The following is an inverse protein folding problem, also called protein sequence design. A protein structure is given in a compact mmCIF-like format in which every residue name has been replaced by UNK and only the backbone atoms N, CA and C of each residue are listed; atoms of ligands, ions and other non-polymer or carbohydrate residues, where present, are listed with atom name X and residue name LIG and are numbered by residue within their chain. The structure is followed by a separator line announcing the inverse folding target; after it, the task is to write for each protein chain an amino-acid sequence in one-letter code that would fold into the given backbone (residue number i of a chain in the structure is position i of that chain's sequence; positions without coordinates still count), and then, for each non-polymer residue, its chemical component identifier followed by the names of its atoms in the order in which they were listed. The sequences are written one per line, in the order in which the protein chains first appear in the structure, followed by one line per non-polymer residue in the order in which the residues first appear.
data_IF_119496166166
#
_entry.id   IF_119496166166
#
_cell.length_a   1.000
_cell.length_b   1.000
_cell.length_c   1.000
_cell.angle_alpha   90.00
_cell.angle_beta   90.00
_cell.angle_gamma   90.00
#
_symmetry.space_group_name_H-M   'P 1'
#
loop_
_entity.id
_entity.type
_entity.pdbx_description
1 polymer ?
#
# COMPACT_ATOMS: atom_id res chain seq x y z
N UNK A 1 -31.71 -55.16 20.89
CA UNK A 1 -31.61 -55.20 19.18
C UNK A 1 -32.23 -53.70 18.74
N UNK A 2 -30.98 -53.23 17.80
CA UNK A 2 -31.51 -52.33 17.19
C UNK A 2 -32.66 -50.96 17.72
N UNK A 3 -31.88 -49.81 17.36
CA UNK A 3 -32.83 -48.67 17.23
C UNK A 3 -32.43 -47.53 18.51
N UNK A 4 -31.07 -47.39 18.65
CA UNK A 4 -30.86 -46.37 19.46
C UNK A 4 -29.46 -45.20 19.11
N UNK A 5 -28.73 -46.15 18.26
CA UNK A 5 -27.43 -45.98 17.70
C UNK A 5 -27.39 -45.65 16.02
N UNK A 6 -28.69 -44.76 15.79
CA UNK A 6 -28.72 -44.20 14.69
C UNK A 6 -29.13 -42.27 15.04
N UNK A 7 -28.79 -41.70 15.99
CA UNK A 7 -29.07 -40.16 15.93
C UNK A 7 -26.96 -39.80 15.74
N UNK A 8 -26.19 -40.26 15.32
CA UNK A 8 -24.93 -39.43 14.74
C UNK A 8 -24.60 -39.17 13.72
N UNK A 9 -25.37 -39.41 12.84
CA UNK A 9 -25.51 -39.16 11.16
C UNK A 9 -26.14 -37.41 10.87
N UNK A 10 -25.80 -36.88 11.58
CA UNK A 10 -26.54 -35.37 11.26
C UNK A 10 -25.06 -34.23 11.22
N UNK A 11 -25.01 -34.30 9.69
CA UNK A 11 -24.27 -32.73 9.32
C UNK A 11 -22.91 -32.44 9.67
N UNK A 12 -22.24 -32.69 9.48
CA UNK A 12 -21.10 -32.39 9.02
C UNK A 12 -21.40 -31.46 7.41
N UNK A 13 -22.12 -30.29 7.32
CA UNK A 13 -21.53 -29.60 6.15
C UNK A 13 -20.28 -29.34 6.37
N UNK A 14 -19.43 -29.97 5.54
CA UNK A 14 -18.37 -29.45 5.24
C UNK A 14 -18.32 -28.14 4.11
N UNK A 15 -18.60 -27.13 4.52
CA UNK A 15 -18.83 -25.96 4.14
C UNK A 15 -17.39 -26.03 3.23
N UNK A 16 -17.30 -26.66 1.92
CA UNK A 16 -16.40 -26.16 0.91
C UNK A 16 -15.93 -24.45 1.12
N UNK A 17 -15.07 -24.00 1.63
CA UNK A 17 -14.36 -22.98 1.42
C UNK A 17 -13.81 -23.12 0.14
N UNK A 18 -14.32 -21.89 -1.00
CA UNK A 18 -13.79 -21.72 -2.12
C UNK A 18 -12.44 -21.26 -1.93
N UNK A 19 -11.55 -21.90 -2.35
CA UNK A 19 -9.47 -21.10 -2.33
C UNK A 19 -9.61 -21.07 -3.54
N UNK A 20 -9.61 -19.92 -3.92
CA UNK A 20 -8.72 -19.84 -5.20
C UNK A 20 -7.07 -19.63 -5.33
N UNK A 21 -6.68 -20.48 -5.75
CA UNK A 21 -4.76 -20.59 -6.18
C UNK A 21 -4.79 -20.07 -7.59
N UNK A 22 -3.91 -19.35 -7.46
CA UNK A 22 -3.09 -18.17 -8.42
C UNK A 22 -2.22 -18.82 -8.80
N UNK A 23 -2.01 -20.26 -9.36
CA UNK A 23 -0.54 -20.82 -10.14
C UNK A 23 -0.13 -20.11 -11.13
N UNK A 24 -0.53 -19.57 -11.67
CA UNK A 24 0.03 -18.86 -13.28
C UNK A 24 -0.33 -17.78 -13.69
N UNK A 25 0.59 -16.59 -14.19
CA UNK A 25 0.00 -15.12 -14.49
C UNK A 25 -1.41 -14.94 -15.12
N UNK A 26 -2.13 -14.08 -14.01
CA UNK A 26 -3.13 -13.81 -14.38
C UNK A 26 -3.63 -12.50 -14.67
N UNK A 27 -3.92 -11.77 -15.60
CA UNK A 27 -4.88 -10.34 -15.85
C UNK A 27 -5.93 -10.42 -15.77
N UNK A 28 -7.21 -9.86 -15.18
CA UNK A 28 -8.69 -9.77 -15.59
C UNK A 28 -8.90 -7.90 -15.31
N UNK A 29 -9.64 -7.59 -16.22
CA UNK A 29 -10.28 -5.82 -15.98
C UNK A 29 -11.51 -6.12 -16.30
N UNK A 30 -12.12 -4.61 -15.35
CA UNK A 30 -13.43 -4.50 -14.80
C UNK A 30 -13.94 -5.45 -13.86
N UNK A 31 -15.03 -5.80 -13.83
CA UNK A 31 -16.18 -6.27 -12.97
C UNK A 31 -15.34 -7.86 -12.33
N UNK A 32 -14.92 -7.89 -11.42
CA UNK A 32 -14.51 -9.43 -11.07
C UNK A 32 -14.61 -9.59 -9.18
N UNK A 33 -15.54 -10.66 -9.03
CA UNK A 33 -15.99 -10.87 -7.74
C UNK A 33 -14.93 -11.58 -6.80
N UNK A 34 -14.61 -11.48 -6.00
CA UNK A 34 -13.59 -11.62 -5.43
C UNK A 34 -14.29 -12.39 -3.77
N UNK A 35 -15.25 -12.62 -3.93
CA UNK A 35 -16.21 -13.17 -2.86
C UNK A 35 -15.96 -14.88 -3.31
N UNK A 36 -14.57 -15.49 -3.84
CA UNK A 36 -14.61 -16.90 -4.00
C UNK A 36 -13.84 -17.08 -2.52
N UNK A 37 -13.56 -16.81 -1.84
CA UNK A 37 -13.02 -17.44 -0.06
C UNK A 37 -11.77 -17.49 -0.38
N UNK A 38 -10.94 -17.89 0.02
CA UNK A 38 -9.73 -17.84 0.55
C UNK A 38 -8.49 -17.34 -0.98
N UNK A 39 -7.59 -16.37 -0.67
CA UNK A 39 -6.73 -16.97 -2.13
C UNK A 39 -5.56 -16.78 -2.03
N UNK A 40 -4.96 -17.40 -2.48
CA UNK A 40 -3.58 -17.80 -2.27
C UNK A 40 -3.11 -17.15 -4.33
N UNK A 41 -1.74 -16.55 -4.21
CA UNK A 41 -0.66 -16.55 -5.15
C UNK A 41 0.38 -17.54 -4.92
N UNK A 42 0.43 -18.06 -5.56
CA UNK A 42 1.89 -19.00 -5.34
C UNK A 42 3.13 -18.43 -6.08
N UNK A 43 4.34 -19.16 -5.96
CA UNK A 43 5.60 -18.61 -6.25
C UNK A 43 5.72 -18.40 -7.78
N UNK A 44 6.18 -16.87 -7.94
CA UNK A 44 6.44 -16.66 -9.40
C UNK A 44 5.12 -16.76 -10.56
N UNK A 45 3.82 -17.14 -9.54
CA UNK A 45 2.25 -15.98 -10.52
C UNK A 45 2.68 -14.45 -9.46
N UNK A 46 1.43 -14.36 -10.44
CA UNK A 46 1.06 -12.94 -10.38
C UNK A 46 -0.62 -12.78 -10.55
N UNK A 47 -1.82 -12.55 -9.48
CA UNK A 47 -3.06 -11.80 -10.38
C UNK A 47 -3.16 -10.09 -10.34
N UNK A 48 -3.45 -9.85 -11.41
CA UNK A 48 -3.52 -7.91 -11.45
C UNK A 48 -5.23 -8.27 -11.92
N UNK A 49 -5.35 -7.36 -11.33
CA UNK A 49 -6.71 -6.50 -11.75
C UNK A 49 -6.90 -5.39 -11.74
N UNK A 50 -7.42 -5.10 -12.83
CA UNK A 50 -7.61 -3.48 -13.43
C UNK A 50 -8.85 -2.72 -13.25
N UNK A 51 -9.10 -1.93 -12.86
CA UNK A 51 -10.75 -1.46 -13.17
C UNK A 51 -11.47 -1.85 -12.07
N UNK A 52 -11.26 -3.06 -11.42
CA UNK A 52 -12.18 -3.45 -10.47
C UNK A 52 -12.98 -2.61 -9.07
N UNK A 53 -13.65 -1.74 -9.17
CA UNK A 53 -14.08 -0.36 -8.50
C UNK A 53 -14.86 -1.31 -6.94
N UNK A 54 -14.93 -2.52 -6.80
CA UNK A 54 -15.27 -3.03 -5.10
C UNK A 54 -14.60 -4.55 -5.37
N UNK A 55 -13.66 -4.41 -4.11
CA UNK A 55 -12.76 -5.36 -4.37
C UNK A 55 -13.30 -5.95 -3.09
N UNK A 56 -13.83 -7.31 -2.46
CA UNK A 56 -13.99 -7.50 -1.28
C UNK A 56 -13.54 -9.19 -1.14
N UNK A 57 -12.45 -9.09 -0.75
CA UNK A 57 -11.70 -10.05 -0.08
C UNK A 57 -12.47 -11.03 1.28
N UNK A 58 -12.70 -12.70 0.92
CA UNK A 58 -13.15 -13.21 1.99
C UNK A 58 -12.08 -14.36 2.23
N UNK A 59 -12.14 -14.79 3.50
CA UNK A 59 -11.36 -15.72 3.78
C UNK A 59 -10.09 -15.27 3.35
N UNK A 60 -8.66 -15.90 3.83
CA UNK A 60 -7.33 -15.71 4.06
C UNK A 60 -7.07 -15.17 2.58
N UNK A 61 -6.11 -14.03 2.69
CA UNK A 61 -5.28 -13.57 1.44
C UNK A 61 -3.69 -14.24 1.41
N UNK A 62 -2.98 -14.48 0.70
CA UNK A 62 -1.50 -15.59 1.23
C UNK A 62 -0.94 -14.95 -0.31
N UNK A 63 -0.23 -14.25 0.01
CA UNK A 63 0.86 -13.81 -1.43
C UNK A 63 2.34 -14.45 -1.33
N UNK A 64 2.94 -15.70 -1.29
CA UNK A 64 3.89 -16.04 -1.53
C UNK A 64 4.81 -15.13 -2.16
N UNK A 65 6.52 -15.36 -1.76
CA UNK A 65 7.65 -15.22 -2.12
C UNK A 65 7.69 -14.92 -4.00
N UNK A 66 8.37 -13.83 -4.10
CA UNK A 66 8.14 -14.05 -5.41
C UNK A 66 6.79 -13.95 -6.22
N UNK A 67 5.35 -14.03 -5.51
CA UNK A 67 4.18 -14.02 -6.34
C UNK A 67 4.11 -12.36 -6.44
N UNK A 68 2.82 -11.85 -6.83
CA UNK A 68 1.92 -10.60 -7.18
C UNK A 68 0.42 -10.59 -6.66
N UNK A 69 0.27 -9.49 -6.10
CA UNK A 69 -1.13 -9.31 -5.80
C UNK A 69 -1.51 -7.97 -6.31
N UNK A 70 -1.98 -7.88 -7.31
CA UNK A 70 -2.56 -6.40 -8.06
C UNK A 70 -4.13 -5.36 -7.77
N UNK A 71 -4.44 -4.59 -7.74
CA UNK A 71 -5.63 -4.10 -8.20
C UNK A 71 -5.46 -2.77 -8.53
N UNK A 72 -5.48 -2.51 -9.51
CA UNK A 72 -5.37 -0.85 -9.92
C UNK A 72 -6.26 -0.41 -10.61
N UNK A 73 -7.16 1.50 -10.21
CA UNK A 73 -7.71 1.55 -11.60
C UNK A 73 -6.79 2.56 -12.32
N UNK A 74 -6.94 2.23 -13.56
CA UNK A 74 -6.33 3.32 -14.15
C UNK A 74 -7.22 4.21 -15.24
N UNK A 75 -8.27 4.18 -14.38
CA UNK A 75 -9.01 5.45 -14.92
C UNK A 75 -9.46 6.86 -13.76
N UNK A 76 -9.41 7.56 -14.40
CA UNK A 76 -10.22 8.82 -13.32
C UNK A 76 -11.21 9.30 -12.68
N UNK A 77 -12.30 8.24 -12.96
CA UNK A 77 -13.58 7.99 -12.11
C UNK A 77 -13.62 7.13 -11.49
N UNK A 78 -12.77 6.01 -11.38
CA UNK A 78 -12.97 4.46 -10.70
C UNK A 78 -12.47 5.13 -9.21
N UNK A 79 -13.10 5.04 -8.09
CA UNK A 79 -12.46 5.15 -6.68
C UNK A 79 -11.97 3.74 -6.16
N UNK A 80 -11.36 2.95 -5.89
CA UNK A 80 -11.18 1.96 -5.42
C UNK A 80 -11.75 1.53 -3.87
N UNK A 81 -12.33 0.73 -3.94
CA UNK A 81 -12.84 -0.02 -2.19
C UNK A 81 -12.41 -1.30 -2.28
N UNK A 82 -11.32 -1.60 -1.14
CA UNK A 82 -10.39 -2.65 -1.15
C UNK A 82 -10.83 -3.46 0.32
N UNK A 83 -11.46 -4.33 0.62
CA UNK A 83 -12.00 -4.76 2.07
C UNK A 83 -11.90 -6.21 2.46
N UNK A 84 -11.06 -6.28 3.57
CA UNK A 84 -11.34 -7.55 4.05
C UNK A 84 -12.73 -7.72 4.71
N UNK A 85 -13.56 -8.76 3.98
CA UNK A 85 -14.80 -8.90 4.93
C UNK A 85 -14.43 -10.29 5.62
N UNK A 86 -15.46 -9.91 7.02
CA UNK A 86 -15.49 -10.97 7.85
C UNK A 86 -14.52 -10.55 9.36
N UNK A 87 -13.52 -9.90 9.03
CA UNK A 87 -12.75 -9.86 10.31
C UNK A 87 -11.91 -11.09 10.60
N UNK A 88 -12.10 -12.36 9.83
CA UNK A 88 -11.82 -13.31 10.43
C UNK A 88 -10.52 -13.96 9.42
N UNK A 89 -10.14 -13.15 8.11
CA UNK A 89 -9.21 -13.48 7.71
C UNK A 89 -8.09 -12.71 7.83
N UNK A 90 -6.77 -13.51 7.55
CA UNK A 90 -5.65 -13.42 7.76
C UNK A 90 -4.93 -12.74 6.20
N UNK A 91 -4.11 -11.70 6.52
CA UNK A 91 -3.18 -11.54 5.74
C UNK A 91 -1.75 -12.13 5.69
N UNK A 92 -1.28 -12.49 4.64
CA UNK A 92 0.06 -13.40 4.82
C UNK A 92 1.11 -12.73 3.78
N UNK A 93 1.46 -11.97 3.47
CA UNK A 93 2.67 -11.29 2.46
C UNK A 93 3.91 -11.57 2.51
N UNK A 94 4.46 -12.52 1.97
CA UNK A 94 5.71 -12.83 1.70
C UNK A 94 6.31 -12.24 0.04
N UNK A 95 5.51 -11.60 -0.69
CA UNK A 95 5.53 -11.25 -2.16
C UNK A 95 5.45 -9.81 -2.18
N UNK A 96 4.33 -9.73 -3.46
CA UNK A 96 4.21 -7.59 -3.27
C UNK A 96 2.61 -8.06 -3.54
N UNK A 97 2.41 -6.56 -2.68
CA UNK A 97 0.80 -6.84 -2.89
C UNK A 97 0.79 -5.18 -2.82
N UNK A 98 -0.11 -4.81 -3.93
CA UNK A 98 0.03 -3.24 -4.38
C UNK A 98 -1.74 -2.95 -4.81
N UNK A 99 -2.02 -1.82 -4.20
CA UNK A 99 -3.97 -1.01 -4.46
C UNK A 99 -3.63 -0.20 -4.43
N UNK A 100 -3.57 0.55 -6.30
CA UNK A 100 -3.27 1.64 -6.94
C UNK A 100 -3.94 1.95 -7.63
N UNK A 101 -4.44 3.05 -6.59
CA UNK A 101 -5.95 4.60 -7.26
C UNK A 101 -4.83 5.62 -7.64
N UNK A 102 -4.18 5.61 -8.21
CA UNK A 102 -3.25 6.91 -8.41
C UNK A 102 -3.58 7.84 -9.19
N UNK A 103 -4.39 7.27 -10.22
CA UNK A 103 -4.91 7.76 -11.53
C UNK A 103 -6.15 7.99 -11.38
N UNK A 104 -7.29 7.64 -10.06
CA UNK A 104 -8.57 7.81 -10.19
C UNK A 104 -8.23 9.66 -9.27
N UNK A 105 -9.55 10.26 -9.62
CA UNK A 105 -9.87 11.69 -8.87
C UNK A 105 -10.46 11.00 -7.38
N UNK A 106 -11.49 9.93 -7.39
CA UNK A 106 -11.91 9.53 -6.96
C UNK A 106 -11.42 8.98 -5.18
N UNK A 107 -11.47 9.29 -4.31
CA UNK A 107 -10.26 8.81 -3.03
C UNK A 107 -10.77 7.70 -2.70
N UNK A 108 -9.59 6.49 -2.70
CA UNK A 108 -9.89 5.19 -2.55
C UNK A 108 -10.27 4.96 -0.92
N UNK A 109 -11.14 3.89 -0.65
CA UNK A 109 -10.83 2.76 0.42
C UNK A 109 -10.01 1.40 0.60
N UNK A 110 -9.06 1.85 1.03
CA UNK A 110 -8.51 0.31 1.61
C UNK A 110 -8.76 0.15 3.21
N UNK A 111 -9.51 -0.68 3.23
CA UNK A 111 -10.08 -0.91 4.77
C UNK A 111 -9.93 -2.68 4.74
N UNK A 112 -8.43 -3.09 5.19
CA UNK A 112 -8.30 -4.69 5.85
C UNK A 112 -8.69 -4.98 7.22
N UNK A 113 -9.69 -5.16 7.43
CA UNK A 113 -10.01 -6.02 9.17
C UNK A 113 -9.49 -7.24 9.11
N UNK A 114 -9.62 -7.80 9.68
CA UNK A 114 -8.84 -9.05 9.68
C UNK A 114 -8.14 -9.60 11.26
N UNK A 115 -7.97 -10.86 11.39
CA UNK A 115 -7.27 -10.99 12.47
C UNK A 115 -5.92 -11.20 13.00
N UNK A 116 -5.19 -11.61 11.35
CA UNK A 116 -3.55 -11.14 11.85
C UNK A 116 -3.51 -10.70 9.95
N UNK A 117 -2.22 -9.46 10.33
CA UNK A 117 -1.52 -9.52 9.62
C UNK A 117 -0.42 -9.47 9.62
N UNK A 118 0.27 -10.22 8.57
CA UNK A 118 1.72 -10.64 8.41
C UNK A 118 2.58 -10.02 7.35
N UNK A 119 3.09 -9.55 6.93
CA UNK A 119 4.10 -8.63 6.06
C UNK A 119 5.95 -8.78 6.32
N UNK A 120 5.79 -9.84 5.28
CA UNK A 120 7.53 -9.99 5.13
C UNK A 120 8.16 -9.41 3.87
N UNK A 121 6.85 -9.26 2.86
CA UNK A 121 6.98 -8.95 1.30
C UNK A 121 7.05 -7.49 1.60
N UNK A 122 6.13 -6.82 -0.04
CA UNK A 122 6.26 -5.45 -0.25
C UNK A 122 4.34 -4.98 -0.27
N UNK A 123 4.27 -4.19 0.86
CA UNK A 123 2.84 -3.27 0.37
C UNK A 123 2.66 -2.65 0.45
N UNK A 124 1.75 -1.83 -0.87
CA UNK A 124 1.70 -0.50 -1.51
C UNK A 124 0.21 -0.49 -1.14
N UNK A 125 -0.39 1.03 -0.58
CA UNK A 125 -1.55 1.44 -0.46
C UNK A 125 -1.73 3.05 -0.96
N UNK A 126 -1.50 3.15 -2.64
CA UNK A 126 -1.60 4.25 -3.11
C UNK A 126 -2.82 5.08 -3.77
N UNK A 127 -2.52 6.86 -3.76
CA UNK A 127 -4.16 7.41 -3.95
C UNK A 127 -3.29 8.54 -4.30
N UNK A 128 -4.38 9.57 -5.53
CA UNK A 128 -3.87 10.67 -5.88
C UNK A 128 -3.95 11.19 -4.92
N UNK A 129 -5.31 11.45 -3.97
CA UNK A 129 -5.26 12.47 -3.17
C UNK A 129 -5.60 13.88 -3.50
N UNK A 130 -6.57 14.13 -4.66
CA UNK A 130 -6.61 14.79 -5.36
C UNK A 130 -8.03 15.58 -4.69
N UNK A 131 -9.04 14.70 -4.59
CA UNK A 131 -10.14 14.89 -4.13
C UNK A 131 -10.76 14.42 -3.19
N UNK A 132 -11.22 14.57 -1.80
CA UNK A 132 -12.07 14.03 -1.13
C UNK A 132 -11.07 13.65 0.08
N UNK A 133 -11.28 12.20 0.55
CA UNK A 133 -10.49 11.82 2.00
C UNK A 133 -10.40 10.12 1.63
N UNK A 134 -9.17 9.67 1.52
CA UNK A 134 -8.22 8.49 1.20
C UNK A 134 -8.41 7.52 2.68
N UNK A 135 -8.76 6.67 2.56
CA UNK A 135 -8.90 6.07 4.11
C UNK A 135 -7.99 4.76 3.53
N UNK A 136 -6.75 4.46 4.23
CA UNK A 136 -5.80 3.58 4.57
C UNK A 136 -5.84 3.21 5.82
N UNK A 137 -6.35 1.68 5.66
CA UNK A 137 -6.27 0.94 7.17
C UNK A 137 -6.00 -0.08 7.37
N UNK A 138 -4.81 -0.81 8.14
CA UNK A 138 -4.43 -2.12 8.40
C UNK A 138 -4.71 -2.70 9.72
N UNK A 139 -6.18 -3.13 10.03
CA UNK A 139 -6.30 -3.48 11.13
C UNK A 139 -6.55 -5.34 11.44
N UNK A 140 -5.36 -5.63 12.32
CA UNK A 140 -5.48 -6.77 13.10
C UNK A 140 -4.92 -6.67 14.61
N UNK A 141 -5.43 -7.47 15.49
CA UNK A 141 -5.28 -8.09 17.01
C UNK A 141 -3.69 -8.16 16.84
N UNK A 142 -3.71 -9.33 15.80
CA UNK A 142 -1.99 -9.49 15.52
C UNK A 142 -1.37 -9.26 14.49
N UNK A 143 -0.38 -8.23 14.36
CA UNK A 143 0.05 -7.39 13.54
C UNK A 143 1.66 -7.02 13.36
N UNK A 144 2.32 -7.59 12.17
CA UNK A 144 3.61 -8.06 12.01
C UNK A 144 4.34 -7.71 11.36
N UNK A 145 5.22 -6.71 10.94
CA UNK A 145 5.63 -6.63 9.61
C UNK A 145 6.81 -6.77 10.00
N UNK A 146 7.93 -7.58 8.89
CA UNK A 146 9.52 -7.20 8.63
C UNK A 146 9.59 -7.10 7.16
N UNK A 147 9.28 -6.77 6.58
CA UNK A 147 9.00 -6.24 5.10
C UNK A 147 8.85 -4.82 4.82
N UNK A 148 7.99 -4.46 3.77
CA UNK A 148 8.13 -2.97 3.57
C UNK A 148 6.54 -2.79 3.40
N UNK A 149 5.93 -1.60 4.08
CA UNK A 149 4.73 -0.84 3.58
C UNK A 149 4.99 0.45 3.46
N UNK A 150 4.48 0.75 2.49
CA UNK A 150 4.38 2.03 1.68
C UNK A 150 2.90 2.91 1.28
N UNK A 151 2.75 3.47 2.41
CA UNK A 151 1.38 4.64 1.82
C UNK A 151 1.70 5.90 1.14
N UNK A 152 1.21 5.86 -0.21
CA UNK A 152 1.48 7.11 -1.01
C UNK A 152 0.31 7.58 -1.63
N UNK A 153 -0.27 9.38 -1.54
CA UNK A 153 -0.42 9.68 -2.29
C UNK A 153 0.43 10.91 -3.11
N UNK A 154 -0.18 11.02 -4.26
CA UNK A 154 -0.08 11.73 -5.17
C UNK A 154 0.70 13.55 -4.33
N UNK A 155 -1.19 13.98 -3.89
CA UNK A 155 -0.77 15.20 -3.12
C UNK A 155 -1.71 14.86 -1.94
N UNK A 156 -0.85 15.58 -0.62
CA UNK A 156 -1.56 15.27 0.53
C UNK A 156 -2.77 16.14 0.71
N UNK A 157 -3.53 14.92 1.37
CA UNK A 157 -5.03 15.43 1.41
C UNK A 157 -5.10 16.02 2.83
N UNK A 158 -6.18 16.96 3.14
CA UNK A 158 -6.37 17.22 4.61
C UNK A 158 -6.71 15.84 5.25
N UNK A 159 -7.14 15.07 5.31
CA UNK A 159 -8.08 14.57 6.11
C UNK A 159 -7.96 12.92 6.14
N UNK A 160 -6.59 12.51 5.83
CA UNK A 160 -6.73 11.50 5.19
C UNK A 160 -5.34 10.98 6.22
N UNK A 161 -5.85 9.64 7.22
CA UNK A 161 -4.76 9.21 8.26
C UNK A 161 -5.08 7.79 7.98
N UNK A 162 -3.41 7.58 8.01
CA UNK A 162 -3.03 6.20 8.11
C UNK A 162 -3.48 5.59 9.74
N UNK A 163 -4.26 4.48 9.39
CA UNK A 163 -4.11 3.66 10.74
C UNK A 163 -3.74 2.49 10.43
N UNK A 164 -3.11 2.13 11.83
CA UNK A 164 -2.37 0.49 11.87
C UNK A 164 -2.38 -0.04 13.15
N UNK A 165 -2.46 -1.51 13.01
CA UNK A 165 -3.25 -2.38 14.13
C UNK A 165 -4.78 -2.29 14.64
N UNK A 166 -5.18 -2.93 15.65
CA UNK A 166 -6.45 -2.94 16.17
C UNK A 166 -5.96 -2.36 17.82
N UNK A 167 -7.02 -1.58 17.93
CA UNK A 167 -7.49 -0.62 19.50
C UNK A 167 -6.99 -1.66 20.77
N UNK A 168 -6.33 -1.33 21.73
CA UNK A 168 -5.97 -2.10 22.51
C UNK A 168 -4.18 -3.59 22.50
N UNK A 169 -4.30 -3.65 21.38
CA UNK A 169 -3.29 -4.47 20.80
C UNK A 169 -1.92 -3.83 20.08
N UNK A 170 -0.79 -4.39 20.44
CA UNK A 170 0.47 -4.06 19.96
C UNK A 170 0.47 -3.64 18.69
N UNK A 171 1.21 -3.32 17.88
CA UNK A 171 1.64 -3.57 16.28
C UNK A 171 3.58 -3.66 16.54
N UNK A 172 3.97 -4.77 16.23
CA UNK A 172 5.36 -5.39 15.93
C UNK A 172 6.09 -4.99 14.78
N UNK A 173 6.51 -3.59 14.38
CA UNK A 173 6.95 -3.29 13.46
C UNK A 173 8.66 -3.66 13.61
N UNK A 174 8.92 -4.48 13.20
CA UNK A 174 10.66 -4.64 12.63
C UNK A 174 11.17 -4.41 10.72
N UNK A 175 10.13 -3.79 10.54
CA UNK A 175 10.35 -3.45 8.96
C UNK A 175 10.34 -2.15 8.59
N UNK A 176 10.31 -1.67 7.25
CA UNK A 176 10.01 -0.18 7.09
C UNK A 176 8.51 0.18 6.96
N UNK A 177 7.72 1.33 7.10
CA UNK A 177 6.79 1.78 6.98
C UNK A 177 7.11 3.03 6.34
N UNK A 178 6.65 3.28 5.07
CA UNK A 178 6.53 4.56 4.37
C UNK A 178 5.51 5.42 4.43
N UNK A 179 5.98 6.74 4.60
CA UNK A 179 4.63 7.85 4.35
C UNK A 179 5.00 8.60 2.77
N UNK A 180 4.06 8.75 2.25
CA UNK A 180 4.50 9.84 1.29
C UNK A 180 3.28 10.93 1.55
N UNK A 181 3.37 12.01 1.19
CA UNK A 181 2.03 13.15 1.43
C UNK A 181 0.92 12.31 2.52
N UNK A 182 1.20 11.69 3.54
CA UNK A 182 0.55 10.85 4.58
C UNK A 182 0.74 11.72 5.79
N UNK A 183 -0.56 11.16 6.61
CA UNK A 183 -0.80 11.83 8.41
C UNK A 183 -0.79 10.62 9.15
N UNK A 184 0.23 9.93 9.47
CA UNK A 184 0.09 8.64 10.41
C UNK A 184 -0.20 9.29 11.62
N UNK A 185 -1.06 8.58 12.64
CA UNK A 185 -1.82 8.73 14.13
C UNK A 185 -1.80 7.62 14.62
N UNK A 186 -0.54 7.70 15.42
CA UNK A 186 -0.62 6.52 16.86
C UNK A 186 -1.76 5.93 17.40
N UNK A 187 -2.43 4.99 17.25
CA UNK A 187 -3.59 4.44 17.86
C UNK A 187 -3.20 3.70 18.90
N UNK A 188 -2.61 2.94 18.43
CA UNK A 188 -2.02 1.45 19.23
C UNK A 188 -0.18 1.32 19.84
N UNK A 189 0.27 0.54 21.09
CA UNK A 189 1.37 0.59 21.00
C UNK A 189 2.49 -0.22 19.68
N UNK A 190 3.76 0.46 20.08
CA UNK A 190 4.45 0.05 18.84
C UNK A 190 5.77 -0.67 19.47
N UNK A 191 6.30 -1.66 18.89
CA UNK A 191 7.34 -2.86 19.17
C UNK A 191 8.02 -3.69 18.02
N UNK A 192 9.46 -3.19 18.21
CA UNK A 192 10.29 -3.82 17.65
C UNK A 192 11.39 -2.94 17.29
N UNK A 193 12.35 -3.00 16.28
CA UNK A 193 13.24 -2.60 15.94
C UNK A 193 13.44 -1.73 14.39
N UNK A 194 12.55 -1.50 13.76
CA UNK A 194 12.48 -1.41 12.68
C UNK A 194 11.97 0.03 12.00
N UNK A 195 11.65 0.67 11.28
CA UNK A 195 11.57 2.49 10.90
C UNK A 195 10.40 2.72 10.23
N UNK A 196 9.57 3.75 10.79
CA UNK A 196 8.82 4.92 10.00
C UNK A 196 9.06 6.09 9.64
N UNK A 197 9.26 5.72 8.26
CA UNK A 197 9.76 6.99 7.47
C UNK A 197 9.01 7.93 7.52
N UNK A 198 8.93 9.56 7.14
CA UNK A 198 8.31 10.45 6.44
C UNK A 198 8.81 10.49 5.46
N UNK A 199 8.05 11.07 4.36
CA UNK A 199 8.69 11.49 3.29
C UNK A 199 7.53 12.82 2.51
N UNK A 200 8.08 13.73 1.77
CA UNK A 200 7.18 14.16 0.97
C UNK A 200 6.23 15.09 1.55
N UNK A 201 6.72 16.02 2.70
CA UNK A 201 5.62 16.43 3.77
C UNK A 201 4.71 15.45 4.27
N UNK A 202 5.01 14.37 4.94
CA UNK A 202 4.48 13.75 5.45
C UNK A 202 4.25 14.03 7.23
N UNK A 203 3.38 13.68 7.67
CA UNK A 203 3.39 13.72 9.60
C UNK A 203 3.08 12.58 10.27
N UNK A 204 3.88 12.65 11.08
CA UNK A 204 3.88 11.38 12.28
C UNK A 204 3.33 11.76 13.89
N UNK A 205 2.06 11.76 13.86
CA UNK A 205 1.55 12.45 15.35
C UNK A 205 1.36 11.32 16.26
N UNK A 206 2.19 10.98 17.30
CA UNK A 206 2.11 10.42 18.77
C UNK A 206 1.00 10.85 19.45
N UNK A 207 -0.17 10.42 18.93
CA UNK A 207 -1.41 11.38 19.39
C UNK A 207 -1.66 10.22 20.82
N UNK A 208 -1.83 9.26 21.40
CA UNK A 208 -1.50 8.86 22.16
C UNK A 208 -0.51 7.82 23.09
N UNK A 209 0.66 9.61 23.94
CA UNK A 209 2.11 9.03 24.46
C UNK A 209 1.84 8.20 25.31
N UNK A 210 0.52 7.69 25.82
CA UNK A 210 0.38 6.79 27.00
C UNK A 210 0.94 5.59 26.37
N UNK A 211 0.57 4.92 25.33
CA UNK A 211 0.65 4.19 24.47
C UNK A 211 2.35 3.66 24.62
N UNK A 212 2.82 2.63 24.45
CA UNK A 212 4.39 2.31 24.59
C UNK A 212 4.79 2.36 22.92
N UNK A 213 6.18 3.16 22.52
CA UNK A 213 6.93 2.97 21.34
C UNK A 213 8.35 1.90 21.81
N UNK A 214 8.46 1.38 21.55
CA UNK A 214 10.03 0.48 21.51
C UNK A 214 11.44 1.78 21.67
N UNK A 215 12.17 2.11 22.62
CA UNK A 215 13.40 2.74 22.44
C UNK A 215 13.93 2.64 21.12
N UNK A 216 13.96 0.94 20.46
CA UNK A 216 14.47 1.14 19.39
C UNK A 216 14.21 1.00 17.95
N UNK A 217 12.35 1.45 17.80
CA UNK A 217 11.67 1.51 16.90
C UNK A 217 12.29 2.94 16.47
N UNK A 218 12.86 3.41 15.09
CA UNK A 218 13.24 4.91 14.81
C UNK A 218 11.87 5.98 13.68
N UNK A 219 11.85 6.39 14.13
CA UNK A 219 11.14 7.84 13.10
C UNK A 219 12.42 8.69 12.33
N UNK A 220 12.37 8.71 10.66
CA UNK A 220 13.42 9.09 10.20
C UNK A 220 12.26 10.04 8.85
N UNK A 221 12.93 11.64 9.13
CA UNK A 221 12.59 12.33 8.59
C UNK A 221 13.11 12.78 7.29
N UNK A 222 12.77 11.89 5.71
CA UNK A 222 13.45 12.10 4.88
C UNK A 222 13.76 13.41 4.24
N UNK A 223 12.66 14.46 4.19
CA UNK A 223 12.53 15.16 3.79
C UNK A 223 12.59 16.33 4.62
N UNK A 224 12.55 17.95 4.20
CA UNK A 224 12.94 19.16 4.89
C UNK A 224 11.10 19.61 5.43
N UNK A 225 10.31 19.39 4.77
CA UNK A 225 8.78 19.19 5.24
C UNK A 225 8.38 18.31 5.82
N UNK A 226 8.39 17.55 6.09
CA UNK A 226 8.17 16.17 6.87
C UNK A 226 8.27 16.56 8.67
N UNK A 227 7.44 16.39 9.38
CA UNK A 227 7.50 16.71 10.55
C UNK A 227 7.09 15.17 11.51
N UNK A 228 7.40 15.86 13.14
CA UNK A 228 6.54 14.94 14.13
C UNK A 228 5.97 15.69 14.85
N UNK A 229 5.01 15.31 15.82
CA UNK A 229 4.33 16.10 16.62
C UNK A 229 3.96 14.56 17.65
N UNK A 230 3.90 15.29 18.62
CA UNK A 230 3.63 14.65 20.10
C UNK A 230 2.42 15.03 20.82
N UNK A 231 1.87 14.25 21.63
CA UNK A 231 0.99 14.59 22.46
C UNK A 231 2.00 14.99 23.99
N UNK A 232 1.61 15.88 24.99
CA UNK A 232 2.63 16.35 25.61
C UNK A 232 2.03 16.22 27.00
N UNK A 233 2.67 15.39 28.09
CA UNK A 233 2.27 14.76 29.37
C UNK A 233 3.15 15.31 29.89
N UNK A 234 2.84 14.86 31.60
CA UNK A 234 3.89 15.26 32.30
C UNK A 234 4.88 14.18 32.88
N UNK A 235 4.91 13.06 32.50
CA UNK A 235 5.40 11.97 32.19
C UNK A 235 6.39 11.49 31.18
N UNK A 236 7.26 12.78 30.19
CA UNK A 236 7.74 12.61 29.13
C UNK A 236 8.14 11.41 28.41
N UNK A 237 8.02 10.74 27.76
CA UNK A 237 8.53 9.80 26.80
C UNK A 237 9.80 10.32 26.04
N UNK A 238 10.93 9.53 25.43
CA UNK A 238 12.10 9.67 24.76
C UNK A 238 11.70 9.41 23.54
N UNK A 239 11.24 10.09 22.34
CA UNK A 239 11.37 9.00 20.98
C UNK A 239 12.46 9.24 19.98
N UNK A 240 13.18 8.34 19.48
CA UNK A 240 14.30 8.68 18.64
C UNK A 240 14.03 8.72 17.04
N UNK A 241 14.39 9.69 17.29
CA UNK A 241 14.16 10.84 15.56
C UNK A 241 15.60 10.85 14.77
N UNK A 242 15.44 10.37 13.65
CA UNK A 242 16.76 10.43 12.74
C UNK A 242 16.16 11.51 11.43
N UNK A 243 17.32 12.58 11.05
CA UNK A 243 16.48 13.32 9.81
C UNK A 243 16.13 14.81 9.87
N UNK A 244 16.77 15.36 11.49
CA UNK A 244 16.04 16.15 12.03
C UNK A 244 17.12 17.24 11.84
N UNK A 245 16.26 17.95 10.89
CA UNK A 245 17.08 19.58 9.94
C UNK A 245 16.47 19.68 8.69
N UNK A 246 17.14 21.23 7.89
CA UNK A 246 16.76 21.32 7.00
C UNK A 246 15.29 21.94 6.59
N UNK A 247 15.04 22.36 8.09
CA UNK A 247 13.83 22.69 8.13
C UNK A 247 12.23 22.09 8.54
N UNK A 248 13.02 21.23 8.69
CA UNK A 248 11.50 19.97 9.23
C UNK A 248 11.36 19.93 10.65
N UNK A 249 9.94 19.87 11.26
CA UNK A 249 9.81 20.18 12.75
C UNK A 249 9.55 19.15 13.45
N UNK A 250 9.93 19.27 14.73
CA UNK A 250 9.20 18.40 15.96
C UNK A 250 8.55 19.37 16.80
N UNK A 251 7.65 19.08 17.32
CA UNK A 251 6.24 19.60 18.08
C UNK A 251 5.54 19.20 19.27
N UNK A 252 5.13 19.76 20.08
CA UNK A 252 3.86 19.09 20.50
C UNK A 252 2.62 19.73 20.47
N UNK A 253 1.18 19.04 20.93
CA UNK A 253 0.03 18.95 20.48
C UNK A 253 -0.66 20.43 21.22
N UNK A 254 0.72 21.02 22.08
CA UNK A 254 0.18 22.78 22.95
C UNK A 254 1.47 23.25 22.46
N UNK A 255 1.02 24.41 22.81
CA UNK A 255 2.36 25.64 22.84
C UNK A 255 3.29 25.48 23.24
N UNK A 256 4.33 25.71 22.67
CA UNK A 256 5.57 26.01 23.56
C UNK A 256 5.74 26.93 24.56
N UNK A 257 5.93 26.68 25.60
CA UNK A 257 5.81 27.65 26.90
C UNK A 257 7.22 27.47 28.04
N UNK A 258 8.05 28.50 28.39
CA UNK A 258 9.15 28.59 29.10
C UNK A 258 8.31 28.62 30.48
N UNK A 259 9.24 27.91 31.12
CA UNK A 259 8.37 27.99 32.86
C UNK A 259 9.77 28.89 33.62
N UNK A 260 9.71 29.36 34.79
CA UNK A 260 10.94 29.49 35.52
C UNK A 260 11.96 28.96 35.51
N UNK A 261 12.90 29.44 35.41
CA UNK A 261 13.78 28.78 35.41
C UNK A 261 14.56 27.63 34.64
N UNK A 262 13.32 26.73 33.00
CA UNK A 262 13.90 26.24 31.90
C UNK A 262 12.96 26.98 30.65
N UNK A 263 13.84 26.57 29.76
CA UNK A 263 13.42 27.27 28.96
C UNK A 263 12.50 26.47 27.82
N UNK A 264 11.51 26.74 27.05
CA UNK A 264 10.61 25.94 25.67
C UNK A 264 11.29 25.10 25.22
N UNK A 265 12.53 25.08 24.93
CA UNK A 265 13.13 23.88 24.53
C UNK A 265 14.52 23.78 24.93
N UNK A 266 15.24 22.55 25.38
CA UNK A 266 16.78 22.44 25.50
C UNK A 266 16.89 21.25 24.75
N UNK A 267 18.59 21.58 24.06
CA UNK A 267 19.39 19.89 23.27
C UNK A 267 20.65 19.90 24.47
N UNK A 268 20.11 18.75 24.95
CA UNK A 268 21.59 18.35 25.12
C UNK A 268 22.61 17.73 24.76
N UNK A 269 23.66 18.47 24.66
CA UNK A 269 24.98 18.17 23.38
C UNK A 269 25.66 16.46 23.97
N UNK A 270 25.47 16.00 25.02
CA UNK A 270 26.08 15.06 25.71
C UNK A 270 25.03 13.87 25.03
N UNK A 271 23.75 13.47 25.04
CA UNK A 271 23.31 12.57 25.07
C UNK A 271 22.30 12.94 23.87
N UNK A 272 22.36 13.70 23.33
CA UNK A 272 21.33 13.83 21.96
C UNK A 272 20.32 14.26 21.92
N UNK A 273 19.37 14.40 23.22
CA UNK A 273 18.39 14.76 23.59
C UNK A 273 17.76 16.40 23.43
N UNK A 274 16.58 16.31 22.63
CA UNK A 274 15.86 17.70 22.52
C UNK A 274 15.04 17.32 23.25
N UNK A 275 14.10 18.12 24.51
CA UNK A 275 13.51 18.39 25.15
C UNK A 275 12.56 19.55 24.88
N UNK A 276 11.03 19.45 24.50
CA UNK A 276 10.47 20.08 24.33
C UNK A 276 9.21 20.58 25.29
N UNK A 277 8.84 21.28 25.86
CA UNK A 277 8.02 22.09 26.96
C UNK A 277 6.52 22.43 26.75
N UNK A 278 5.74 22.70 27.16
CA UNK A 278 4.50 23.24 27.19
C UNK A 278 3.52 23.64 28.56
N UNK A 279 2.48 23.77 28.52
CA UNK A 279 2.13 24.24 29.82
C UNK A 279 2.24 23.60 30.91
N UNK A 280 2.34 24.25 31.96
CA UNK A 280 2.43 23.06 33.08
C UNK A 280 3.82 22.42 33.67
N UNK A 281 3.80 21.25 33.62
CA UNK A 281 4.56 20.02 33.35
C UNK A 281 4.86 19.30 32.42
N UNK A 282 4.14 19.98 31.35
CA UNK A 282 3.91 18.80 30.06
C UNK A 282 4.93 19.14 28.99
N UNK A 283 5.84 18.47 28.49
CA UNK A 283 6.65 18.24 27.99
C UNK A 283 6.71 16.47 27.04
N UNK A 284 7.35 16.60 25.92
CA UNK A 284 8.36 15.38 25.84
C UNK A 284 9.94 15.53 25.27
N UNK A 285 10.25 14.38 25.08
CA UNK A 285 11.69 14.32 24.64
C UNK A 285 12.19 13.73 23.55
N UNK A 286 12.88 14.26 22.07
CA UNK A 286 13.26 13.36 21.43
C UNK A 286 14.60 13.05 21.04
N UNK A 287 15.14 11.96 21.00
CA UNK A 287 16.43 11.48 21.04
C UNK A 287 17.37 11.70 19.51
N UNK A 288 17.70 13.18 19.15
CA UNK A 288 17.79 13.51 17.55
C UNK A 288 19.03 13.34 17.29
N UNK A 289 19.78 12.57 18.35
CA UNK A 289 21.76 12.40 17.98
C UNK A 289 22.20 13.86 18.20
N UNK A 290 23.63 13.17 18.21
CA UNK A 290 24.51 14.63 18.56
C UNK A 290 24.95 15.38 17.49
N UNK A 291 25.97 16.37 17.56
CA UNK A 291 26.46 17.86 16.78
C UNK A 291 25.68 18.73 16.37
N UNK A 292 23.93 19.04 16.75
CA UNK A 292 23.19 19.96 16.20
C UNK A 292 23.76 21.14 17.18
N UNK A 293 24.24 22.09 16.47
CA UNK A 293 24.23 23.56 17.01
C UNK A 293 23.51 24.76 17.34
N UNK A 294 23.03 24.62 18.60
CA UNK A 294 22.21 25.41 19.04
C UNK A 294 21.58 26.98 18.51
N UNK A 295 22.59 27.38 17.79
CA UNK A 295 21.67 28.72 17.12
C UNK A 295 20.96 28.60 15.82
N UNK A 296 20.80 27.08 15.25
CA UNK A 296 20.00 26.70 14.59
C UNK A 296 18.64 26.56 15.03
N UNK A 297 18.18 25.85 15.57
CA UNK A 297 17.20 25.87 16.36
C UNK A 297 15.94 26.87 16.90
N UNK A 298 14.72 26.85 16.00
CA UNK A 298 13.83 28.05 16.01
C UNK A 298 12.06 27.56 16.68
N UNK A 299 12.02 28.42 17.17
CA UNK A 299 10.36 27.99 17.34
C UNK A 299 9.27 28.48 16.02
N UNK A 300 8.38 27.45 16.11
CA UNK A 300 8.03 27.39 14.73
C UNK A 300 6.27 27.50 14.91
N UNK A 301 5.46 27.60 13.89
CA UNK A 301 4.34 27.34 14.20
C UNK A 301 4.03 26.11 13.78
N UNK A 302 3.47 25.15 14.08
CA UNK A 302 2.87 23.90 13.92
C UNK A 302 1.91 23.89 12.52
N UNK A 303 1.88 23.88 11.48
CA UNK A 303 0.88 23.72 10.32
C UNK A 303 0.58 22.45 9.68
N UNK A 304 1.07 21.80 10.35
CA UNK A 304 0.67 20.00 9.52
C UNK A 304 -0.53 19.41 9.42
N UNK A 305 -0.87 19.27 7.66
CA UNK A 305 -1.83 19.35 7.19
C UNK A 305 -2.69 18.56 7.93
N UNK A 306 -3.96 18.25 8.02
CA UNK A 306 -4.60 17.20 9.14
C UNK A 306 -4.81 17.48 10.22
N UNK A 307 -3.55 18.35 11.41
CA UNK A 307 -3.82 18.48 12.17
C UNK A 307 -4.24 19.87 12.34
N UNK A 308 -4.41 20.24 13.65
CA UNK A 308 -5.01 21.24 14.19
C UNK A 308 -3.98 22.06 14.48
N UNK A 309 -3.65 23.17 13.71
CA UNK A 309 -2.43 24.20 14.18
C UNK A 309 -1.89 24.51 15.32
N UNK A 310 -0.87 24.54 15.79
CA UNK A 310 -0.66 24.69 17.04
C UNK A 310 0.70 26.38 17.08
N UNK A 311 0.18 27.28 17.06
CA UNK A 311 1.30 28.70 17.43
C UNK A 311 2.18 28.14 18.29
N UNK A 312 3.28 28.52 17.90
CA UNK A 312 4.76 28.40 18.86
C UNK A 312 4.73 26.69 19.07
N UNK A 313 3.93 26.00 19.19
CA UNK A 313 3.71 24.45 18.82
C UNK A 313 5.06 23.32 18.57
N UNK A 314 6.28 24.05 18.22
CA UNK A 314 7.49 23.08 17.63
C UNK A 314 8.06 24.05 17.50
N UNK A 315 9.59 23.22 17.42
CA UNK A 315 10.97 23.62 17.27
C UNK A 315 11.30 23.23 15.48
N UNK A 316 11.95 24.02 14.40
CA UNK A 316 12.52 23.98 13.40
C UNK A 316 13.94 24.02 13.57
N UNK A 317 14.27 23.23 12.86
CA UNK A 317 16.20 23.34 12.97
C UNK A 317 16.15 23.64 11.14
N UNK A 318 17.38 25.01 11.12
CA UNK A 318 17.39 25.56 10.03
C UNK A 318 18.78 25.06 9.14
N UNK A 319 19.68 24.39 9.90
CA UNK A 319 20.98 23.88 9.40
C UNK A 319 20.81 22.43 9.04
N UNK A 320 22.30 21.93 8.43
CA UNK A 320 22.08 21.08 7.77
C UNK A 320 21.83 19.69 8.81
N UNK A 321 21.31 18.70 8.71
CA UNK A 321 21.16 16.97 9.38
C UNK A 321 22.67 17.05 9.84
N UNK A 322 23.03 17.11 10.93
CA UNK A 322 24.81 17.04 11.83
C UNK A 322 25.22 15.75 11.25
N UNK A 323 24.49 14.01 11.01
CA UNK A 323 24.64 13.45 10.69
C UNK A 323 23.65 12.72 9.75
N UNK A 324 24.18 13.04 8.34
CA UNK A 324 23.20 12.56 7.20
C UNK A 324 22.85 11.13 7.06
N UNK A 325 23.37 10.41 7.54
CA UNK A 325 23.62 8.63 7.66
C UNK A 325 22.53 8.41 8.02
N UNK A 326 21.34 7.98 7.25
CA UNK A 326 20.35 6.94 7.30
C UNK A 326 20.43 6.07 8.04
N UNK A 327 19.79 5.64 9.15
CA UNK A 327 19.92 4.95 10.22
C UNK A 327 19.93 3.53 9.21
N UNK A 328 20.65 2.05 9.85
CA UNK A 328 20.80 0.77 9.59
C UNK A 328 19.35 0.08 8.91
N UNK A 329 18.41 0.43 10.37
CA UNK A 329 17.24 -0.03 9.91
C UNK A 329 15.72 0.53 9.16
N UNK A 330 16.64 1.55 8.93
CA UNK A 330 15.74 3.04 7.82
C UNK A 330 16.11 2.49 6.21
N UNK A 331 15.16 2.57 5.16
CA UNK A 331 15.81 2.21 3.79
C UNK A 331 14.92 3.43 3.46
N UNK A 332 15.80 3.84 2.41
CA UNK A 332 15.12 4.69 0.91
C UNK A 332 13.83 4.28 0.83
N UNK A 333 13.35 4.90 0.84
CA UNK A 333 11.33 4.45 0.38
C UNK A 333 11.60 4.51 -1.06
N UNK A 334 10.60 3.08 -1.61
CA UNK A 334 10.92 2.75 -2.48
C UNK A 334 9.52 3.08 -2.62
N UNK A 335 9.23 3.92 -4.23
CA UNK A 335 8.20 4.08 -4.98
C UNK A 335 7.21 2.81 -4.84
N UNK A 336 5.97 2.70 -5.46
CA UNK A 336 4.72 1.79 -5.83
C UNK A 336 5.20 0.94 -7.37
N UNK A 337 5.11 -0.39 -7.28
CA UNK A 337 5.26 -1.15 -8.62
C UNK A 337 4.30 -0.87 -9.28
N UNK A 338 4.64 -0.66 -10.54
CA UNK A 338 3.49 -0.75 -11.82
C UNK A 338 2.90 -2.07 -11.54
N UNK A 339 1.38 -2.23 -12.20
CA UNK A 339 1.14 -3.56 -11.99
C UNK A 339 0.89 -3.85 -13.64
N UNK A 340 1.28 -5.36 -13.65
CA UNK A 340 1.23 -6.06 -15.18
C UNK A 340 -0.40 -6.00 -15.55
N UNK A 341 -0.29 -5.30 -16.41
CA UNK A 341 -1.50 -5.43 -17.68
C UNK A 341 -2.25 -3.83 -17.68
N UNK A 342 -1.91 -2.93 -16.90
CA UNK A 342 -1.85 -1.89 -16.33
C UNK A 342 -2.37 -0.29 -17.30
N UNK A 343 -1.17 -0.83 -18.17
CA UNK A 343 -0.75 -0.37 -19.67
C UNK A 343 -1.52 -0.42 -20.44
N UNK A 344 -2.27 -0.25 -21.70
CA UNK A 344 -2.42 -0.53 -23.02
C UNK A 344 -0.98 -1.33 -23.74
N UNK A 345 -1.26 -2.78 -24.21
CA UNK A 345 -0.30 -3.49 -24.94
C UNK A 345 -0.52 -3.70 -26.44
N UNK A 346 0.24 -4.18 -26.68
CA UNK A 346 0.54 -4.19 -28.28
C UNK A 346 1.03 -5.53 -28.40
N UNK A 347 0.78 -6.95 -28.52
CA UNK A 347 1.39 -8.03 -28.97
C UNK A 347 0.87 -8.36 -30.32
N UNK A 348 1.81 -9.15 -30.54
CA UNK A 348 1.36 -9.90 -32.33
C UNK A 348 1.15 -11.70 -32.53
N UNK A 349 -0.20 -12.48 -32.90
CA UNK A 349 -0.07 -13.26 -32.78
C UNK A 349 -0.16 -13.79 -33.87
N UNK A 350 0.49 -15.27 -34.11
CA UNK A 350 0.16 -15.59 -35.29
C UNK A 350 -1.44 -16.36 -35.55
N UNK A 351 -1.47 -16.62 -37.05
CA UNK A 351 -2.62 -17.13 -37.44
C UNK A 351 -2.64 -18.25 -38.63
N UNK A 352 -2.68 -19.46 -38.18
CA UNK A 352 -2.20 -20.71 -39.36
C UNK A 352 -3.76 -21.27 -40.07
N UNK A 353 -3.41 -20.96 -41.06
CA UNK A 353 -4.44 -21.31 -42.01
C UNK A 353 -4.29 -22.33 -42.97
N UNK A 354 -4.90 -23.25 -42.92
CA UNK A 354 -4.98 -24.63 -44.39
C UNK A 354 -5.43 -24.17 -45.49
N UNK A 355 -4.74 -23.96 -46.93
CA UNK A 355 -5.30 -23.69 -47.84
C UNK A 355 -5.64 -24.70 -48.81
N UNK A 356 -7.14 -24.72 -49.72
CA UNK A 356 -7.48 -25.99 -50.23
C UNK A 356 -6.28 -27.05 -51.16
N UNK A 357 -5.14 -26.50 -51.28
CA UNK A 357 -3.94 -27.53 -52.41
C UNK A 357 -3.25 -27.96 -50.66
N UNK A 358 -3.89 -27.80 -49.25
CA UNK A 358 -2.98 -28.35 -48.40
C UNK A 358 -1.90 -27.45 -47.78
N UNK A 359 -1.68 -26.82 -48.30
CA UNK A 359 -0.59 -26.13 -47.94
C UNK A 359 -0.86 -25.02 -46.68
N UNK A 360 0.13 -24.93 -46.01
CA UNK A 360 0.18 -24.17 -44.46
C UNK A 360 0.20 -22.42 -45.10
N UNK A 361 -0.57 -21.87 -44.54
CA UNK A 361 -0.25 -20.20 -44.68
C UNK A 361 -0.32 -19.55 -42.98
N UNK A 362 0.55 -18.57 -43.11
CA UNK A 362 0.68 -17.78 -41.60
C UNK A 362 0.35 -16.45 -41.66
N UNK A 363 -0.54 -16.15 -40.91
CA UNK A 363 -0.63 -14.44 -41.28
C UNK A 363 -0.18 -13.86 -39.83
N UNK A 364 0.41 -12.94 -39.81
CA UNK A 364 0.93 -12.51 -38.40
C UNK A 364 -0.73 -11.00 -38.25
N UNK A 365 -1.07 -11.01 -36.91
CA UNK A 365 -2.36 -10.50 -36.53
C UNK A 365 -1.82 -9.64 -35.26
N UNK A 366 -1.49 -8.14 -35.41
CA UNK A 366 -1.57 -7.31 -34.21
C UNK A 366 -2.83 -7.34 -33.54
N UNK A 367 -2.74 -7.65 -31.52
CA UNK A 367 -3.69 -7.33 -31.01
C UNK A 367 -3.31 -5.99 -29.80
N UNK A 368 -3.96 -5.28 -30.06
CA UNK A 368 -3.73 -3.81 -29.26
C UNK A 368 -4.92 -4.12 -28.02
N UNK A 369 -4.73 -4.47 -26.79
CA UNK A 369 -5.34 -3.94 -25.62
C UNK A 369 -5.50 -2.63 -25.09
N UNK A 370 -6.41 -1.67 -25.12
CA UNK A 370 -6.49 0.02 -24.86
C UNK A 370 -7.75 -0.05 -24.23
N UNK A 371 -7.62 1.00 -23.70
CA UNK A 371 -9.12 1.81 -23.18
C UNK A 371 -9.72 2.95 -23.76
N UNK A 372 -10.69 3.11 -23.94
CA UNK A 372 -11.38 4.42 -24.54
C UNK A 372 -11.03 5.45 -23.18
N UNK A 373 -11.50 6.96 -23.83
CA UNK A 373 -11.67 8.26 -23.17
C UNK A 373 -12.29 7.63 -21.71
N UNK A 374 -13.26 6.85 -21.68
CA UNK A 374 -13.89 6.37 -20.54
C UNK A 374 -13.69 5.54 -19.80
N UNK A 375 -12.04 4.68 -20.17
CA UNK A 375 -11.80 3.58 -19.16
C UNK A 375 -12.30 2.25 -19.68
N UNK A 376 -13.47 2.22 -20.90
CA UNK A 376 -13.49 0.71 -21.25
C UNK A 376 -12.44 0.16 -21.88
N UNK A 377 -12.19 -1.04 -21.11
CA UNK A 377 -10.88 -1.82 -22.21
C UNK A 377 -12.05 -2.55 -23.15
N UNK A 378 -11.03 -2.51 -24.56
CA UNK A 378 -11.39 -2.96 -25.69
C UNK A 378 -10.22 -3.73 -26.40
N UNK A 379 -10.44 -4.93 -26.91
CA UNK A 379 -9.36 -5.68 -27.82
C UNK A 379 -9.49 -5.64 -29.01
N UNK A 380 -8.68 -5.00 -29.92
CA UNK A 380 -8.30 -4.14 -31.43
C UNK A 380 -7.37 -5.40 -32.00
N UNK A 381 -7.91 -6.12 -33.28
CA UNK A 381 -7.19 -6.87 -33.83
C UNK A 381 -6.98 -6.43 -35.32
N UNK A 382 -5.41 -6.13 -35.49
CA UNK A 382 -5.58 -5.73 -36.82
C UNK A 382 -4.18 -6.69 -37.93
N UNK A 383 -4.79 -6.74 -39.30
CA UNK A 383 -3.31 -7.85 -39.69
C UNK A 383 -2.46 -7.05 -40.18
N UNK A 384 -1.41 -7.56 -39.57
CA UNK A 384 -0.31 -6.47 -39.71
C UNK A 384 0.43 -7.08 -41.02
N UNK A 385 0.71 -8.71 -41.22
CA UNK A 385 0.84 -9.20 -42.65
C UNK A 385 0.08 -9.93 -42.94
N UNK A 386 -0.51 -9.91 -44.11
CA UNK A 386 -1.43 -11.13 -44.76
C UNK A 386 -0.92 -11.91 -46.22
N UNK A 387 -0.52 -12.99 -45.54
CA UNK A 387 0.73 -13.53 -46.26
C UNK A 387 -0.52 -14.60 -46.89
N UNK A 388 -1.47 -14.95 -46.72
CA UNK A 388 -2.80 -15.70 -47.20
C UNK A 388 -3.45 -15.31 -48.47
N UNK A 389 -3.60 -14.07 -48.99
CA UNK A 389 -4.58 -13.37 -49.63
C UNK A 389 -4.85 -13.23 -51.18
N UNK A 390 -3.86 -14.45 -51.70
CA UNK A 390 -3.94 -14.68 -52.95
C UNK A 390 -4.76 -15.63 -53.17
N UNK A 391 -6.17 -15.91 -53.65
CA UNK A 391 -6.44 -16.61 -54.09
C UNK A 391 -8.04 -16.57 -53.89
N UNK A 392 -9.17 -16.54 -54.51
CA UNK A 392 -10.68 -16.24 -54.31
C UNK A 392 -11.18 -18.18 -54.21
N UNK A 393 -12.05 -18.63 -53.21
CA UNK A 393 -11.94 -19.47 -53.37
C UNK A 393 -11.05 -20.62 -52.01
N UNK A 394 -11.06 -20.30 -51.05
CA UNK A 394 -10.33 -21.30 -49.53
C UNK A 394 -11.42 -20.77 -48.57
N UNK A 395 -11.89 -22.18 -47.87
CA UNK A 395 -12.50 -22.37 -46.49
C UNK A 395 -11.43 -22.43 -45.66
N UNK A 396 -11.44 -20.95 -44.82
CA UNK A 396 -10.47 -20.59 -44.14
C UNK A 396 -10.95 -21.33 -42.85
N UNK A 397 -9.97 -22.25 -42.13
CA UNK A 397 -10.26 -22.38 -40.82
C UNK A 397 -9.49 -21.65 -40.15
N UNK A 398 -9.44 -20.31 -39.14
CA UNK A 398 -8.89 -19.74 -38.37
C UNK A 398 -8.51 -20.94 -36.89
N UNK A 399 -7.17 -20.55 -36.69
CA UNK A 399 -6.87 -21.58 -35.81
C UNK A 399 -5.60 -20.45 -34.94
N UNK A 400 -6.49 -19.47 -33.81
CA UNK A 400 -5.97 -19.04 -32.97
C UNK A 400 -5.42 -19.52 -32.23
N UNK A 401 -4.12 -19.23 -31.78
CA UNK A 401 -3.23 -19.82 -30.26
C UNK A 401 -2.73 -18.78 -30.06
N UNK A 402 -3.66 -18.82 -28.73
CA UNK A 402 -3.21 -17.91 -27.52
C UNK A 402 -2.12 -18.22 -26.58
N UNK A 403 -1.31 -17.09 -26.38
CA UNK A 403 -0.33 -17.05 -25.14
C UNK A 403 -0.54 -16.94 -24.22
N UNK A 404 -1.95 -17.01 -23.31
CA UNK A 404 -2.54 -17.36 -22.42
C UNK A 404 -3.53 -18.37 -22.29
N UNK A 405 -4.21 -18.64 -21.38
CA UNK A 405 -4.28 -19.86 -21.23
C UNK A 405 -5.85 -20.51 -21.33
N UNK A 406 -5.92 -20.37 -22.70
CA UNK A 406 -7.28 -20.81 -23.02
C UNK A 406 -7.28 -21.18 -24.53
N UNK A 407 -7.33 -22.16 -25.17
CA UNK A 407 -7.33 -22.81 -26.50
C UNK A 407 -8.89 -22.42 -27.16
N UNK A 408 -9.71 -21.94 -27.80
CA UNK A 408 -10.39 -21.54 -28.50
C UNK A 408 -11.05 -21.95 -29.76
N UNK A 409 -11.30 -23.23 -30.38
CA UNK A 409 -11.23 -23.34 -31.74
C UNK A 409 -12.46 -22.95 -32.19
N UNK A 410 -12.61 -21.98 -33.05
CA UNK A 410 -13.85 -21.53 -33.70
C UNK A 410 -13.94 -22.44 -35.38
N UNK A 411 -14.67 -23.42 -35.57
CA UNK A 411 -15.04 -23.43 -37.45
C UNK A 411 -16.31 -22.80 -37.51
N UNK A 412 -15.94 -21.29 -38.58
CA UNK A 412 -17.07 -20.95 -39.02
C UNK A 412 -16.51 -21.78 -40.67
N UNK A 413 -17.74 -21.54 -41.25
CA UNK A 413 -18.35 -22.37 -42.40
C UNK A 413 -18.88 -21.44 -43.35
N UNK A 414 -17.67 -20.89 -44.13
CA UNK A 414 -18.83 -19.88 -45.16
C UNK A 414 -19.15 -20.44 -45.99
N UNK A 415 -20.51 -20.63 -45.97
CA UNK A 415 -21.15 -21.25 -46.96
C UNK A 415 -21.46 -20.16 -48.43
N UNK A 416 -20.88 -20.70 -49.60
CA UNK A 416 -21.03 -20.19 -50.93
C UNK A 416 -21.71 -18.86 -51.16
#
# INVERSE_FOLDING_TARGET
MLISKLLAATFYFSAAAFALDITTQRIDRGYVDLNVGSITIESGAYWSIIDNAISVLVGDLTVKQNGGFFITATSSIIGLSVTLASGLGNINNAGVIAFNGANSLLPPTYNLIGLSFTNSGEFYLVSSGNIGVATKGLFAPSWKNTGLISFYSAKRSADGVVNLGALGFPIQNNGQICLHNELYQQTTSITGTGCITADLDSTIFFANTLLNIDSNQVVYLADSQSSVRATAISLPKTFTIAGFGNGNKIGLDIPLVSLPFLSTYDYDSSSGILTLRGAGLLSQKFKIGLGYNKNYFKITTDTSLGLLSVPLGAVTYTGPVPNNKIPAQCKPCKLYPSAPGAEPTVTTTTVVSTKSDGSVCTDIDQIIISHDTKASWFTSTSVVSEICSTKQNSQTTKTSTWTGTFTTTVTETDTP
#
